data_IF_787147832127
#
_entry.id   IF_787147832127
#
_cell.length_a   1.000
_cell.length_b   1.000
_cell.length_c   1.000
_cell.angle_alpha   90.00
_cell.angle_beta   90.00
_cell.angle_gamma   90.00
#
_symmetry.space_group_name_H-M   'P 1'
#
loop_
_entity.id
_entity.type
_entity.pdbx_description
1 polymer ?
#
# COMPACT_ATOMS: atom_id res chain seq x y z
N UNK A 1 -5.92 -42.38 12.85
CA UNK A 1 -3.94 -41.16 12.93
C UNK A 1 -3.66 -41.66 11.57
N UNK A 2 -3.78 -43.05 10.99
CA UNK A 2 -3.00 -43.82 9.69
C UNK A 2 -3.64 -43.61 8.42
N UNK A 3 -4.93 -43.01 8.71
CA UNK A 3 -5.44 -42.07 7.21
C UNK A 3 -4.46 -41.31 6.93
N UNK A 4 -4.09 -40.21 7.77
CA UNK A 4 -3.39 -39.13 7.54
C UNK A 4 -2.09 -39.30 6.92
N UNK A 5 -1.25 -40.38 7.18
CA UNK A 5 -0.25 -41.13 6.83
C UNK A 5 -0.42 -41.27 5.64
N UNK A 6 -1.06 -42.44 5.43
CA UNK A 6 -1.46 -42.57 4.31
C UNK A 6 -1.36 -41.69 2.96
N UNK A 7 -2.16 -40.68 3.45
CA UNK A 7 -1.91 -39.10 2.40
C UNK A 7 -0.80 -38.63 1.88
N UNK A 8 -0.09 -38.55 3.21
CA UNK A 8 1.38 -38.21 3.34
C UNK A 8 2.16 -38.64 2.43
N UNK A 9 2.33 -39.72 2.68
CA UNK A 9 3.54 -40.75 2.06
C UNK A 9 3.79 -40.84 0.70
N UNK A 10 2.52 -40.18 -0.05
CA UNK A 10 3.01 -40.22 -1.91
C UNK A 10 3.81 -38.66 -1.80
N UNK A 11 3.61 -37.70 -0.84
CA UNK A 11 3.91 -36.43 -0.68
C UNK A 11 5.89 -36.60 -0.09
N UNK A 12 6.31 -37.47 0.76
CA UNK A 12 7.70 -37.63 0.55
C UNK A 12 8.15 -38.56 0.23
N UNK A 13 7.65 -39.36 -1.15
CA UNK A 13 8.58 -39.89 -2.04
C UNK A 13 8.65 -39.45 -2.91
N UNK A 14 8.12 -38.35 -3.31
CA UNK A 14 8.32 -37.72 -4.63
C UNK A 14 10.32 -37.51 -4.66
N UNK A 15 10.94 -37.07 -6.14
CA UNK A 15 12.06 -37.16 -6.23
C UNK A 15 12.32 -35.47 -5.65
N UNK A 16 13.19 -35.52 -5.41
CA UNK A 16 13.57 -34.32 -4.29
C UNK A 16 13.43 -32.65 -4.79
N UNK A 17 13.51 -32.86 -6.53
CA UNK A 17 13.76 -31.43 -7.30
C UNK A 17 12.11 -31.39 -7.23
N UNK A 18 11.24 -32.27 -6.89
CA UNK A 18 9.75 -31.70 -7.11
C UNK A 18 9.34 -31.30 -5.80
N UNK A 19 9.60 -31.66 -5.13
CA UNK A 19 9.57 -31.35 -3.54
C UNK A 19 9.89 -29.64 -3.45
N UNK A 20 11.32 -29.45 -3.67
CA UNK A 20 12.28 -28.22 -3.55
C UNK A 20 11.09 -27.37 -4.89
N UNK A 21 10.51 -27.60 -5.21
CA UNK A 21 9.56 -26.74 -6.53
C UNK A 21 8.34 -26.62 -6.14
N UNK A 22 7.60 -27.47 -5.37
CA UNK A 22 6.96 -27.42 -4.60
C UNK A 22 6.73 -26.34 -3.32
N UNK A 23 7.92 -26.86 -2.63
CA UNK A 23 7.36 -26.02 -1.31
C UNK A 23 8.56 -24.36 -1.81
N UNK A 24 9.16 -24.09 -3.02
CA UNK A 24 9.06 -22.61 -3.48
C UNK A 24 8.05 -22.29 -4.69
N UNK A 25 7.03 -23.29 -4.27
CA UNK A 25 5.50 -22.20 -4.82
C UNK A 25 4.93 -22.06 -3.78
N UNK A 26 4.79 -22.90 -2.90
CA UNK A 26 3.63 -22.30 -2.10
C UNK A 26 4.16 -21.11 -0.68
N UNK A 27 5.82 -20.84 -0.78
CA UNK A 27 6.39 -19.71 -0.23
C UNK A 27 5.99 -18.48 -1.22
N UNK A 28 6.17 -18.93 -2.09
CA UNK A 28 5.82 -17.85 -3.37
C UNK A 28 4.00 -17.52 -2.98
N UNK A 29 3.21 -18.33 -2.96
CA UNK A 29 2.09 -18.17 -2.68
C UNK A 29 1.73 -17.00 -1.42
N UNK A 30 2.28 -17.90 -0.32
CA UNK A 30 2.46 -17.28 1.29
C UNK A 30 2.83 -16.17 1.36
N UNK A 31 4.03 -15.49 0.61
CA UNK A 31 4.57 -13.90 0.52
C UNK A 31 3.42 -12.94 -0.13
N UNK A 32 2.81 -13.76 -1.32
CA UNK A 32 1.70 -12.82 -1.80
C UNK A 32 0.42 -12.80 -1.33
N UNK A 33 -0.18 -13.86 -1.03
CA UNK A 33 -1.63 -14.12 -0.62
C UNK A 33 -1.26 -13.32 0.65
N UNK A 34 -0.68 -13.99 1.85
CA UNK A 34 -0.79 -13.15 3.13
C UNK A 34 -0.36 -11.84 3.77
N UNK A 35 0.10 -11.07 2.86
CA UNK A 35 -0.03 -9.74 2.96
C UNK A 35 -1.07 -8.95 2.57
N UNK A 36 -1.88 -9.59 1.01
CA UNK A 36 -2.61 -9.05 0.30
C UNK A 36 -4.09 -8.96 1.49
N UNK A 37 -4.31 -10.49 2.00
CA UNK A 37 -5.24 -10.41 2.95
C UNK A 37 -5.19 -10.03 4.14
N UNK A 38 -3.91 -10.03 4.74
CA UNK A 38 -3.87 -8.70 5.96
C UNK A 38 -4.15 -7.46 5.57
N UNK A 39 -3.85 -7.03 4.96
CA UNK A 39 -4.32 -5.61 4.07
C UNK A 39 -5.55 -5.23 3.92
N UNK A 40 -6.38 -6.25 3.19
CA UNK A 40 -7.68 -6.84 2.91
C UNK A 40 -8.46 -6.62 4.15
N UNK A 41 -8.05 -7.10 5.28
CA UNK A 41 -8.47 -7.48 6.45
C UNK A 41 -8.77 -6.63 7.26
N UNK A 42 -7.39 -5.51 7.58
CA UNK A 42 -7.56 -4.32 8.03
C UNK A 42 -8.08 -3.52 7.66
N UNK A 43 -8.30 -3.30 6.23
CA UNK A 43 -9.17 -1.92 5.52
C UNK A 43 -10.84 -2.71 4.71
N UNK A 44 -10.95 -3.59 5.60
CA UNK A 44 -12.97 -4.25 5.24
C UNK A 44 -13.82 -3.06 5.77
N UNK A 45 -13.23 -2.32 6.95
CA UNK A 45 -14.46 -1.57 7.33
C UNK A 45 -14.45 -0.59 6.14
N UNK A 46 -13.56 -0.40 5.45
CA UNK A 46 -13.37 1.11 4.55
C UNK A 46 -14.49 0.60 3.29
N UNK A 47 -15.40 1.35 2.91
CA UNK A 47 -16.10 1.61 1.46
C UNK A 47 -15.18 1.54 0.30
N UNK A 48 -16.14 0.94 -0.69
CA UNK A 48 -15.52 0.86 -1.88
C UNK A 48 -15.73 -0.43 -2.74
N UNK A 49 -15.34 -0.20 -4.31
CA UNK A 49 -15.54 -1.23 -4.78
C UNK A 49 -14.60 -2.81 -4.75
N UNK A 50 -15.43 -3.85 -4.59
CA UNK A 50 -14.17 -5.09 -4.68
C UNK A 50 -13.34 -5.71 -5.29
N UNK A 51 -13.62 -4.76 -6.44
CA UNK A 51 -12.32 -5.06 -7.09
C UNK A 51 -11.19 -4.31 -6.57
N UNK A 52 -11.13 -2.80 -5.98
CA UNK A 52 -10.04 -2.14 -6.03
C UNK A 52 -9.67 -2.74 -4.17
N UNK A 53 -10.74 -3.30 -3.88
CA UNK A 53 -10.13 -3.89 -2.28
C UNK A 53 -9.47 -5.18 -2.78
N UNK A 54 -9.14 -5.88 -3.70
CA UNK A 54 -8.34 -6.89 -4.15
C UNK A 54 -7.13 -6.94 -5.18
N UNK A 55 -7.20 -6.01 -6.07
CA UNK A 55 -6.53 -5.60 -6.95
C UNK A 55 -5.83 -4.08 -7.10
N UNK A 56 -4.96 -3.16 -7.27
CA UNK A 56 -4.41 -2.26 -7.65
C UNK A 56 -4.85 -2.05 -9.36
N UNK A 57 -4.85 -3.14 -9.93
CA UNK A 57 -5.33 -3.17 -11.25
C UNK A 57 -6.25 -1.88 -12.06
N UNK A 58 -7.23 -1.78 -11.08
CA UNK A 58 -8.36 -1.22 -11.42
C UNK A 58 -7.70 0.32 -11.33
N UNK A 59 -7.22 0.50 -10.58
CA UNK A 59 -6.70 2.26 -10.14
C UNK A 59 -5.36 2.59 -11.36
N UNK A 60 -4.66 1.34 -11.53
CA UNK A 60 -3.42 1.68 -12.43
C UNK A 60 -4.20 1.97 -13.84
N UNK A 61 -5.00 1.58 -14.60
CA UNK A 61 -5.81 0.99 -15.60
C UNK A 61 -6.53 3.27 -16.02
N UNK A 62 -7.07 3.23 -14.90
CA UNK A 62 -7.27 4.60 -14.76
C UNK A 62 -6.49 5.13 -14.52
N UNK A 63 -5.05 4.92 -14.14
CA UNK A 63 -4.23 6.37 -14.13
C UNK A 63 -3.47 6.31 -15.32
N UNK A 64 -3.35 4.96 -15.92
CA UNK A 64 -3.05 5.22 -17.63
C UNK A 64 -3.57 5.65 -18.31
N UNK A 65 -4.85 5.79 -18.42
CA UNK A 65 -6.18 6.22 -19.12
C UNK A 65 -6.15 7.87 -18.98
N UNK A 66 -5.35 8.40 -18.09
CA UNK A 66 -5.35 9.61 -17.18
C UNK A 66 -7.30 10.48 -16.84
N UNK A 67 -7.74 9.15 -16.35
CA UNK A 67 -8.94 9.34 -16.18
C UNK A 67 -9.17 9.03 -14.32
N UNK A 68 -7.80 8.86 -13.48
CA UNK A 68 -7.53 8.93 -12.21
C UNK A 68 -8.40 10.01 -11.28
N UNK A 69 -8.04 10.70 -11.00
CA UNK A 69 -8.76 12.07 -10.52
C UNK A 69 -10.50 11.61 -10.62
N UNK A 70 -11.11 11.22 -11.90
CA UNK A 70 -12.67 11.67 -12.29
C UNK A 70 -12.95 9.72 -11.66
N UNK A 71 -12.20 8.84 -12.02
CA UNK A 71 -12.50 7.92 -11.16
C UNK A 71 -12.58 8.15 -9.31
N UNK A 72 -11.96 8.53 -8.82
CA UNK A 72 -11.99 9.10 -7.45
C UNK A 72 -12.43 9.87 -6.61
N UNK A 73 -13.24 10.90 -8.03
CA UNK A 73 -14.22 11.50 -7.73
C UNK A 73 -15.64 10.79 -7.62
N UNK A 74 -15.86 9.91 -8.68
CA UNK A 74 -17.16 9.23 -9.14
C UNK A 74 -17.23 7.95 -7.89
N UNK A 75 -15.84 7.47 -7.08
CA UNK A 75 -15.52 6.55 -5.88
C UNK A 75 -16.11 7.46 -4.72
N UNK A 76 -16.28 8.95 -4.24
CA UNK A 76 -16.36 9.45 -3.67
C UNK A 76 -17.58 10.16 -3.42
N UNK A 77 -17.79 10.24 -4.64
CA UNK A 77 -19.46 10.50 -4.39
C UNK A 77 -20.51 9.63 -4.59
N UNK A 78 -19.94 8.41 -4.88
CA UNK A 78 -20.67 6.83 -4.29
C UNK A 78 -20.65 6.51 -3.21
N UNK A 79 -19.84 6.42 -2.39
CA UNK A 79 -19.43 5.64 -1.33
C UNK A 79 -19.56 6.64 -0.29
N UNK A 80 -19.40 7.56 -0.53
CA UNK A 80 -19.07 8.79 0.34
C UNK A 80 -17.70 9.60 0.87
N UNK A 81 -17.66 9.87 1.80
CA UNK A 81 -15.67 11.03 2.05
C UNK A 81 -14.62 10.28 2.18
N UNK A 82 -14.72 8.69 2.58
CA UNK A 82 -13.73 7.89 2.60
C UNK A 82 -13.95 6.34 2.06
N UNK A 83 -13.29 6.61 0.73
CA UNK A 83 -13.36 5.14 -0.17
C UNK A 83 -11.87 4.93 -0.52
N UNK A 84 -11.77 3.60 -0.40
CA UNK A 84 -10.84 2.41 -0.73
C UNK A 84 -10.78 2.63 -2.09
N UNK A 85 -9.21 2.87 -2.94
CA UNK A 85 -8.90 3.17 -3.97
C UNK A 85 -8.14 2.04 -4.76
N UNK A 86 -7.03 1.34 -3.97
CA UNK A 86 -6.46 0.14 -4.21
C UNK A 86 -6.56 -0.77 -2.78
N UNK A 87 -5.84 -1.73 -2.87
CA UNK A 87 -5.67 -2.75 -1.44
C UNK A 87 -4.91 -1.82 -0.39
N UNK A 88 -3.66 -0.88 -0.30
CA UNK A 88 -3.41 -0.20 0.68
C UNK A 88 -3.32 1.22 0.59
N UNK A 89 -4.14 1.72 -0.26
CA UNK A 89 -4.56 3.25 -0.33
C UNK A 89 -5.85 3.36 -0.15
N UNK A 90 -5.88 4.19 0.74
CA UNK A 90 -7.57 5.23 0.41
C UNK A 90 -7.56 6.43 0.51
N UNK A 91 -8.65 7.18 0.14
CA UNK A 91 -9.09 8.66 -0.09
C UNK A 91 -10.31 8.77 0.59
N UNK A 92 -9.54 10.20 0.86
CA UNK A 92 -10.61 10.76 2.12
C UNK A 92 -10.82 12.48 1.46
N UNK A 93 -11.85 12.77 1.47
CA UNK A 93 -12.75 14.04 0.58
C UNK A 93 -13.37 15.19 1.84
N UNK A 94 -13.02 14.63 2.99
CA UNK A 94 -13.23 15.62 4.23
C UNK A 94 -12.08 16.46 4.69
N UNK A 95 -12.48 17.75 4.72
CA UNK A 95 -11.57 18.74 5.50
C UNK A 95 -11.08 18.58 6.29
N UNK A 96 -11.91 17.59 7.45
CA UNK A 96 -11.96 18.05 8.94
C UNK A 96 -10.19 17.13 9.05
N UNK A 97 -10.71 15.46 7.92
CA UNK A 97 -9.57 14.46 8.56
C UNK A 97 -8.42 15.51 7.29
N UNK A 98 -8.15 16.28 5.89
CA UNK A 98 -7.07 16.56 5.67
C UNK A 98 -6.39 17.50 6.87
N UNK A 99 -7.00 18.46 7.83
CA UNK A 99 -6.54 19.54 8.54
C UNK A 99 -6.12 19.12 9.36
N UNK A 100 -6.50 17.35 10.38
CA UNK A 100 -5.54 16.28 11.22
C UNK A 100 -4.53 15.90 10.60
N UNK A 101 -4.07 15.24 9.12
CA UNK A 101 -3.19 14.41 8.66
C UNK A 101 -2.02 15.65 8.27
N UNK A 102 -2.55 16.84 7.89
CA UNK A 102 -1.57 17.84 7.27
C UNK A 102 -1.14 18.53 8.97
N UNK A 103 -1.84 18.39 9.95
CA UNK A 103 -1.10 18.81 11.34
C UNK A 103 0.16 18.42 11.66
N UNK A 104 0.98 19.64 12.63
CA UNK A 104 2.36 19.36 13.24
C UNK A 104 2.00 17.95 14.14
N UNK A 105 1.13 17.59 14.55
CA UNK A 105 1.11 16.68 15.61
C UNK A 105 -0.20 15.64 15.51
N UNK A 106 0.03 15.90 14.01
CA UNK A 106 -0.40 14.23 13.26
C UNK A 106 0.87 13.29 13.16
N UNK A 107 0.99 12.06 14.07
CA UNK A 107 1.41 11.10 14.02
C UNK A 107 1.47 10.59 12.38
N UNK A 108 1.51 10.89 12.06
CA UNK A 108 1.69 10.51 10.16
C UNK A 108 2.99 10.65 9.49
N UNK A 109 3.55 9.82 8.97
CA UNK A 109 4.46 10.07 8.21
C UNK A 109 4.47 10.05 6.55
N UNK A 110 4.95 10.94 5.76
CA UNK A 110 4.43 10.69 4.40
C UNK A 110 4.61 9.79 3.85
N UNK A 111 4.08 9.30 2.21
CA UNK A 111 3.63 8.09 1.74
C UNK A 111 4.51 7.84 0.98
N UNK A 112 5.26 6.43 0.23
CA UNK A 112 6.03 5.82 -0.53
C UNK A 112 6.12 7.05 -1.66
N UNK A 113 4.94 7.89 -1.96
CA UNK A 113 5.00 8.65 -3.47
C UNK A 113 6.30 9.86 -3.32
N UNK A 114 6.44 10.19 -2.22
CA UNK A 114 7.02 11.70 -1.86
C UNK A 114 8.49 11.09 -2.16
N UNK A 115 9.36 9.74 -2.10
CA UNK A 115 10.48 9.31 -2.27
C UNK A 115 10.71 9.26 -3.46
N UNK A 116 10.13 9.36 -4.66
CA UNK A 116 10.04 9.63 -6.19
C UNK A 116 10.32 11.25 -6.14
N UNK A 117 10.10 12.13 -5.35
CA UNK A 117 10.68 13.83 -5.44
C UNK A 117 12.02 13.57 -5.37
N UNK A 118 12.73 12.69 -4.80
CA UNK A 118 14.28 13.28 -5.03
C UNK A 118 14.60 13.40 -6.21
N UNK A 119 15.27 14.41 -6.48
CA UNK A 119 16.28 15.01 -7.29
C UNK A 119 16.69 14.71 -7.12
N UNK A 120 17.62 13.77 -6.10
CA UNK A 120 19.38 13.27 -6.45
C UNK A 120 19.44 12.21 -5.32
N UNK A 121 20.25 10.95 -5.95
CA UNK A 121 20.38 9.57 -4.88
C UNK A 121 20.93 10.12 -3.77
N UNK A 122 21.97 11.13 -3.69
CA UNK A 122 22.73 11.29 -2.47
C UNK A 122 22.27 12.06 -1.94
N UNK A 123 21.39 13.40 -2.03
CA UNK A 123 20.62 13.75 -1.06
C UNK A 123 18.92 13.78 -1.00
N UNK A 124 18.73 14.05 0.18
CA UNK A 124 17.39 13.79 0.23
C UNK A 124 17.24 15.66 0.19
N UNK A 125 15.49 15.75 -0.24
CA UNK A 125 15.46 17.35 -0.11
C UNK A 125 13.81 17.15 0.72
N UNK A 126 14.04 18.39 1.32
CA UNK A 126 12.60 18.76 2.26
C UNK A 126 11.65 17.45 2.15
N UNK A 127 11.35 18.02 0.78
CA UNK A 127 9.75 17.23 0.33
C UNK A 127 9.88 15.85 -0.18
N UNK A 128 10.84 15.43 -0.50
CA UNK A 128 10.96 13.99 -0.27
C UNK A 128 11.21 13.10 1.29
N UNK A 129 11.44 13.80 1.73
CA UNK A 129 11.97 13.14 3.17
C UNK A 129 10.42 12.48 3.47
N UNK A 130 10.53 11.64 4.30
CA UNK A 130 8.98 11.28 4.87
C UNK A 130 9.29 11.10 6.50
N UNK A 131 10.40 10.66 7.20
CA UNK A 131 10.31 11.28 8.33
C UNK A 131 10.69 12.47 9.20
N UNK A 132 9.97 12.45 10.24
CA UNK A 132 9.37 14.00 10.61
C UNK A 132 10.38 14.78 11.27
N UNK A 133 11.54 14.12 11.89
CA UNK A 133 12.73 14.78 12.49
C UNK A 133 13.90 15.33 11.67
N UNK A 134 13.87 14.27 10.78
CA UNK A 134 15.08 14.98 9.39
C UNK A 134 14.29 15.84 8.73
N UNK A 135 13.15 15.92 8.48
CA UNK A 135 12.03 16.81 7.74
C UNK A 135 12.58 18.20 8.21
N UNK A 136 12.05 18.65 10.05
CA UNK A 136 12.38 19.45 10.50
C UNK A 136 13.55 19.66 10.67
N UNK A 137 14.70 19.14 11.08
CA UNK A 137 16.21 19.58 11.03
C UNK A 137 16.52 20.56 9.13
N UNK A 138 16.37 20.16 7.92
CA UNK A 138 16.44 20.52 7.08
C UNK A 138 15.51 21.67 6.94
N UNK A 139 14.18 21.51 7.15
CA UNK A 139 13.21 22.85 7.19
C UNK A 139 13.94 23.79 7.97
N UNK A 140 14.52 23.73 8.71
CA UNK A 140 14.87 24.83 10.18
C UNK A 140 16.37 25.49 9.29
N UNK A 141 17.15 24.42 7.98
CA UNK A 141 18.33 25.10 7.69
C UNK A 141 17.66 25.87 6.40
N UNK A 142 16.92 25.51 5.68
CA UNK A 142 15.93 26.46 4.52
C UNK A 142 15.05 27.79 4.66
N UNK A 143 14.60 27.67 6.17
CA UNK A 143 13.90 28.59 6.07
C UNK A 143 14.32 30.40 6.18
N UNK A 144 15.85 30.34 6.30
CA UNK A 144 16.06 31.92 5.98
C UNK A 144 16.45 32.23 4.68
N UNK A 145 15.85 31.43 3.88
CA UNK A 145 16.28 31.52 2.22
C UNK A 145 15.03 31.91 1.45
N UNK A 146 13.98 31.69 2.18
CA UNK A 146 12.69 31.91 2.00
C UNK A 146 11.71 32.67 2.42
N UNK A 147 12.39 33.44 3.72
CA UNK A 147 11.72 34.52 4.64
C UNK A 147 12.51 35.56 4.46
#
# INVERSE_FOLDING_TARGET
>A
MEGLKQLLNPLLNLPATTSIILSLLLLLNITFILPTYLQYRRLRHVPGPLLNSLTSLVYARHTLLNGSSQYVYDLCQKYGPLVRVTPNIVVFSDAQTFRYICSAKANYTKGLWFEFSRWSLERWSCIAMRDNESRKERKKKLIPAVS
#
